data_IF_342356151536
#
_entry.id   IF_342356151536
#
_cell.length_a   1.000
_cell.length_b   1.000
_cell.length_c   1.000
_cell.angle_alpha   90.00
_cell.angle_beta   90.00
_cell.angle_gamma   90.00
#
_symmetry.space_group_name_H-M   'P 1'
#
loop_
_entity.id
_entity.type
_entity.pdbx_description
1 polymer ?
#
# COMPACT_ATOMS: atom_id res chain seq x y z
N UNK A 1 8.49 4.66 5.78
CA UNK A 1 9.68 5.54 5.15
C UNK A 1 9.04 6.96 5.84
N UNK A 2 9.97 8.15 6.26
CA UNK A 2 10.33 8.88 6.27
C UNK A 2 11.30 10.00 5.81
N UNK A 3 11.09 11.25 5.37
CA UNK A 3 11.89 12.02 4.79
C UNK A 3 11.69 13.51 5.58
N UNK A 4 12.55 14.09 5.76
CA UNK A 4 12.43 15.68 6.05
C UNK A 4 13.09 16.10 4.66
N UNK A 5 12.21 17.53 4.40
CA UNK A 5 12.42 18.26 2.87
C UNK A 5 12.28 19.36 3.51
N UNK A 6 13.22 20.52 3.40
CA UNK A 6 12.96 22.02 3.44
C UNK A 6 12.36 22.30 2.26
N UNK A 7 11.30 22.98 2.53
CA UNK A 7 10.86 23.65 1.56
C UNK A 7 11.60 25.57 0.93
N UNK A 8 10.80 25.60 -0.16
CA UNK A 8 11.39 27.64 -0.55
C UNK A 8 10.99 28.58 0.44
N UNK A 9 10.19 28.71 1.34
CA UNK A 9 9.97 29.31 2.46
C UNK A 9 10.97 28.86 3.74
N UNK A 10 11.94 27.89 3.85
CA UNK A 10 12.58 27.58 4.98
C UNK A 10 11.80 26.66 5.60
N UNK A 11 10.84 26.81 5.82
CA UNK A 11 9.76 25.51 6.54
C UNK A 11 10.61 23.90 6.20
N UNK A 12 10.47 23.55 7.54
CA UNK A 12 11.15 22.10 7.11
C UNK A 12 9.68 21.40 7.04
N UNK A 13 9.82 20.07 6.71
CA UNK A 13 8.94 19.62 6.32
C UNK A 13 8.87 17.56 6.73
N UNK A 14 8.59 17.28 7.09
CA UNK A 14 7.85 15.78 7.95
C UNK A 14 7.14 15.18 6.52
N UNK A 15 8.04 14.10 5.49
CA UNK A 15 6.90 13.68 4.74
C UNK A 15 7.28 12.21 5.28
N UNK A 16 5.88 11.78 5.74
CA UNK A 16 5.95 10.10 6.48
C UNK A 16 4.90 9.27 5.45
N UNK A 17 5.47 8.22 5.23
CA UNK A 17 4.66 6.73 4.21
C UNK A 17 4.71 5.54 5.05
N UNK A 18 3.42 5.10 5.61
CA UNK A 18 2.92 4.03 6.57
C UNK A 18 2.16 2.99 5.77
N UNK A 19 2.69 2.00 5.99
CA UNK A 19 1.56 0.94 5.60
C UNK A 19 0.38 0.52 6.07
N UNK A 20 -1.10 0.76 5.92
CA UNK A 20 -2.13 0.75 6.52
C UNK A 20 -2.43 -0.83 6.68
N UNK A 21 -2.15 -1.11 7.71
CA UNK A 21 -2.79 -2.67 7.91
C UNK A 21 -4.08 -3.17 8.09
N UNK A 22 -5.00 -2.11 9.00
CA UNK A 22 -6.36 -2.20 8.53
C UNK A 22 -6.54 -0.75 7.88
N UNK A 23 -7.38 -1.19 6.51
CA UNK A 23 -7.63 -0.09 5.79
C UNK A 23 -8.96 0.16 6.77
N UNK A 24 -9.45 1.65 6.76
CA UNK A 24 -10.52 1.71 7.38
C UNK A 24 -11.25 1.63 6.23
N UNK A 25 -12.60 1.21 6.66
CA UNK A 25 -13.88 1.09 5.58
C UNK A 25 -14.38 2.27 5.29
N UNK A 26 -14.04 2.73 4.48
CA UNK A 26 -14.68 4.05 3.94
C UNK A 26 -15.39 3.65 3.07
N UNK A 27 -16.82 4.58 2.81
CA UNK A 27 -18.12 4.41 2.14
C UNK A 27 -17.82 4.35 0.97
N UNK A 28 -16.94 4.82 0.50
CA UNK A 28 -16.67 4.52 -1.19
C UNK A 28 -15.98 3.17 -1.37
N UNK A 29 -15.27 2.51 -0.47
CA UNK A 29 -15.38 0.81 -0.59
C UNK A 29 -16.26 0.12 -0.50
N UNK A 30 -17.67 0.62 -0.31
CA UNK A 30 -18.37 -0.30 -0.33
C UNK A 30 -19.42 -0.28 -2.13
N UNK A 31 -19.36 0.51 -2.15
CA UNK A 31 -19.94 0.94 -3.69
C UNK A 31 -19.70 0.52 -4.89
N UNK A 32 -17.95 -0.21 -4.79
CA UNK A 32 -17.19 -1.12 -5.93
C UNK A 32 -17.04 -2.20 -5.74
N UNK A 33 -16.98 -2.78 -4.61
CA UNK A 33 -16.30 -4.31 -4.31
C UNK A 33 -16.65 -5.15 -3.28
N UNK A 34 -17.81 -4.84 -3.82
CA UNK A 34 -18.44 -6.85 -3.89
C UNK A 34 -18.08 -7.55 -4.45
N UNK A 35 -16.58 -7.21 -5.48
CA UNK A 35 -15.80 -8.36 -6.10
C UNK A 35 -14.28 -7.41 -5.33
N UNK A 36 -14.17 -7.52 -4.14
CA UNK A 36 -12.97 -6.85 -3.72
C UNK A 36 -13.30 -7.65 -2.38
N UNK A 37 -14.18 -8.27 -1.83
CA UNK A 37 -13.85 -9.58 -0.78
C UNK A 37 -12.79 -10.26 -0.67
N UNK A 38 -12.13 -10.44 0.20
CA UNK A 38 -11.00 -11.34 0.26
C UNK A 38 -11.27 -13.02 0.65
N UNK A 39 -12.62 -12.67 0.66
CA UNK A 39 -13.33 -13.78 0.71
C UNK A 39 -13.31 -15.59 -0.38
N UNK A 40 -13.55 -15.31 -1.67
CA UNK A 40 -12.58 -15.14 -2.82
C UNK A 40 -11.28 -15.74 -2.37
N UNK A 41 -10.41 -14.78 -2.79
CA UNK A 41 -8.97 -15.01 -2.66
C UNK A 41 -8.59 -16.17 -1.73
N UNK A 42 -9.16 -15.99 -0.08
CA UNK A 42 -8.67 -16.74 1.39
C UNK A 42 -9.71 -18.24 0.73
N UNK A 43 -10.79 -18.45 0.26
CA UNK A 43 -11.36 -19.33 0.12
C UNK A 43 -10.25 -20.37 -1.46
N UNK A 44 -9.92 -19.70 -2.57
CA UNK A 44 -8.95 -20.21 -3.53
C UNK A 44 -7.44 -20.58 -2.69
N UNK A 45 -7.19 -20.01 -2.16
CA UNK A 45 -5.75 -19.95 -1.34
C UNK A 45 -5.88 -21.39 -0.26
N UNK A 46 -6.86 -21.81 0.66
CA UNK A 46 -7.58 -22.88 1.32
C UNK A 46 -7.55 -24.04 0.50
N UNK A 47 -8.49 -24.23 -0.28
CA UNK A 47 -8.88 -24.85 -1.62
C UNK A 47 -7.23 -25.67 -2.23
N UNK A 48 -6.39 -24.49 -2.18
CA UNK A 48 -5.26 -24.96 -3.31
C UNK A 48 -4.14 -25.84 -1.99
N UNK A 49 -3.88 -24.95 -1.17
CA UNK A 49 -3.30 -25.84 0.48
C UNK A 49 -3.51 -26.95 0.28
N UNK A 50 -5.12 -27.04 0.51
CA UNK A 50 -5.38 -28.56 1.28
C UNK A 50 -5.55 -29.16 -0.21
N UNK A 51 -5.72 -29.09 -1.57
CA UNK A 51 -5.29 -29.81 -2.52
C UNK A 51 -3.08 -30.50 -2.56
N UNK A 52 -3.08 -29.58 -1.97
CA UNK A 52 -1.12 -29.51 -1.62
C UNK A 52 -1.20 -30.44 -1.00
N UNK A 53 -1.59 -30.79 -0.15
CA UNK A 53 -1.75 -31.53 1.87
C UNK A 53 -2.00 -32.83 0.89
N UNK A 54 -3.59 -32.67 0.17
CA UNK A 54 -4.04 -34.19 0.19
C UNK A 54 -2.73 -34.74 -1.59
N UNK A 55 -2.23 -34.19 -2.02
CA UNK A 55 -1.44 -34.48 -2.95
C UNK A 55 0.37 -35.08 -2.32
N UNK A 56 0.43 -34.81 -1.64
CA UNK A 56 1.31 -35.15 -0.86
C UNK A 56 1.51 -36.11 -0.01
N UNK A 57 0.16 -36.42 0.80
CA UNK A 57 -0.04 -37.46 1.22
C UNK A 57 -0.74 -38.58 0.99
N UNK A 58 -1.81 -38.12 0.05
CA UNK A 58 -2.15 -39.15 -0.68
C UNK A 58 -2.23 -40.13 -1.67
N UNK A 59 -0.88 -39.48 -2.10
CA UNK A 59 -0.78 -40.23 -3.68
C UNK A 59 0.49 -41.68 -3.50
N UNK A 60 -0.97 -42.21 -4.31
CA UNK A 60 0.01 -43.58 -4.51
C UNK A 60 1.72 -43.79 -5.01
N UNK A 61 2.32 -44.71 -4.15
CA UNK A 61 3.38 -45.21 -5.03
C UNK A 61 3.66 -45.39 -6.98
N UNK A 62 2.54 -45.83 -7.19
CA UNK A 62 2.46 -45.71 -8.31
C UNK A 62 2.20 -44.65 -9.47
N UNK A 63 1.69 -43.79 -8.64
CA UNK A 63 1.12 -42.38 -9.37
C UNK A 63 2.64 -41.08 -9.44
N UNK A 64 3.33 -41.29 -10.28
CA UNK A 64 3.97 -40.04 -10.16
C UNK A 64 3.38 -38.61 -10.73
N UNK A 65 3.86 -37.68 -9.92
CA UNK A 65 3.13 -36.32 -9.63
C UNK A 65 4.32 -35.66 -10.54
N UNK A 66 3.99 -34.85 -11.46
CA UNK A 66 4.83 -34.18 -12.47
C UNK A 66 5.67 -33.41 -11.54
N UNK A 67 7.01 -32.61 -11.62
CA UNK A 67 7.43 -31.44 -10.88
C UNK A 67 6.66 -30.36 -11.09
N UNK A 68 6.35 -30.00 -12.44
CA UNK A 68 5.81 -28.95 -12.57
C UNK A 68 4.26 -28.65 -11.93
N UNK A 69 3.56 -29.44 -11.51
CA UNK A 69 2.40 -29.75 -10.83
C UNK A 69 2.57 -28.63 -9.28
N UNK A 70 3.70 -29.46 -8.58
CA UNK A 70 4.60 -28.45 -7.43
C UNK A 70 4.44 -26.94 -7.33
N UNK A 71 5.40 -27.07 -8.63
CA UNK A 71 5.22 -25.52 -9.39
C UNK A 71 4.14 -24.23 -9.09
N UNK A 72 3.50 -24.97 -10.46
CA UNK A 72 2.14 -24.20 -10.00
C UNK A 72 1.14 -24.24 -9.08
N UNK A 73 1.48 -25.05 -8.22
CA UNK A 73 0.57 -24.86 -6.58
C UNK A 73 1.65 -23.55 -5.92
N UNK A 74 2.74 -23.79 -5.85
CA UNK A 74 3.42 -22.95 -5.65
C UNK A 74 3.16 -21.47 -5.73
N UNK A 75 3.18 -21.33 -7.03
CA UNK A 75 2.88 -20.09 -7.95
C UNK A 75 1.76 -19.87 -7.69
N UNK A 76 0.69 -20.43 -7.45
CA UNK A 76 -1.01 -19.89 -6.52
C UNK A 76 -0.76 -19.17 -5.68
N UNK A 77 0.04 -20.36 -4.21
CA UNK A 77 0.15 -19.97 -3.58
C UNK A 77 1.19 -18.81 -3.04
N UNK A 78 2.07 -18.31 -4.01
CA UNK A 78 2.56 -17.02 -4.09
C UNK A 78 1.84 -15.99 -4.20
N UNK A 79 0.66 -16.20 -5.33
CA UNK A 79 0.26 -15.30 -6.43
C UNK A 79 -0.64 -14.24 -5.46
N UNK A 80 -1.49 -14.69 -4.41
CA UNK A 80 -2.28 -14.08 -3.53
C UNK A 80 -1.64 -13.28 -2.51
N UNK A 81 -0.91 -13.73 -2.13
CA UNK A 81 0.05 -12.87 -0.50
C UNK A 81 0.65 -11.51 -1.63
N UNK A 82 1.33 -12.02 -2.16
CA UNK A 82 2.08 -10.79 -2.75
C UNK A 82 1.21 -9.94 -3.30
N UNK A 83 0.40 -10.25 -4.46
CA UNK A 83 -0.45 -9.53 -4.88
C UNK A 83 -1.56 -8.54 -3.86
N UNK A 84 -1.91 -9.60 -2.82
CA UNK A 84 -2.27 -8.29 -1.45
C UNK A 84 -1.86 -7.69 -0.62
N UNK A 85 -0.24 -7.71 -1.03
CA UNK A 85 1.12 -6.79 -0.02
C UNK A 85 1.19 -5.57 -1.08
N UNK A 86 1.41 -5.89 -2.55
CA UNK A 86 1.60 -5.12 -3.54
C UNK A 86 0.53 -4.31 -3.84
N UNK A 87 -1.01 -4.28 -3.36
CA UNK A 87 -2.21 -3.58 -3.73
C UNK A 87 -2.72 -2.48 -2.32
N UNK A 88 -1.94 -3.07 -0.98
CA UNK A 88 -1.88 -2.27 0.06
C UNK A 88 -1.93 -0.60 -0.29
N UNK A 89 -3.15 -0.42 0.70
CA UNK A 89 -3.24 1.16 0.98
C UNK A 89 -1.73 1.78 1.58
N UNK A 90 -1.51 3.00 1.35
CA UNK A 90 -0.55 3.65 2.40
C UNK A 90 -0.97 5.15 2.65
N UNK A 91 -0.96 5.15 3.99
CA UNK A 91 -1.34 6.40 3.98
C UNK A 91 0.02 7.42 3.88
N UNK A 92 -0.10 8.06 3.26
CA UNK A 92 1.38 9.52 3.38
C UNK A 92 0.54 10.91 4.07
N UNK A 93 1.57 11.34 4.66
CA UNK A 93 1.51 12.31 5.57
C UNK A 93 2.43 13.07 5.37
N UNK A 94 1.83 14.58 5.03
CA UNK A 94 3.03 15.59 5.02
C UNK A 94 2.89 16.80 6.05
N UNK A 95 3.75 16.73 7.04
CA UNK A 95 3.47 17.38 8.17
C UNK A 95 4.79 19.00 8.18
N UNK A 96 4.31 19.91 8.50
CA UNK A 96 5.00 21.33 8.85
C UNK A 96 4.76 22.07 10.13
N UNK A 97 5.69 22.29 11.31
CA UNK A 97 5.68 22.65 12.26
C UNK A 97 5.01 24.44 12.29
N UNK A 98 5.05 24.81 10.99
CA UNK A 98 5.03 26.36 11.13
C UNK A 98 5.98 27.04 11.53
N UNK A 99 6.42 28.49 11.34
CA UNK A 99 7.62 29.33 11.51
C UNK A 99 7.25 29.68 12.93
N UNK A 100 8.57 30.12 13.51
CA UNK A 100 9.36 30.22 15.01
C UNK A 100 8.43 31.31 15.13
N UNK A 101 8.79 32.57 13.86
CA UNK A 101 8.02 33.52 14.35
C UNK A 101 6.52 34.00 14.10
N UNK A 102 5.78 32.68 14.01
CA UNK A 102 4.56 32.76 14.05
C UNK A 102 3.44 32.93 12.98
N UNK A 103 4.04 33.92 11.91
CA UNK A 103 3.75 34.55 11.01
C UNK A 103 2.95 33.27 9.62
N UNK A 104 2.98 31.69 9.86
CA UNK A 104 2.79 30.35 9.26
C UNK A 104 2.16 29.81 10.08
N UNK A 105 1.20 28.94 10.08
CA UNK A 105 0.57 28.20 10.92
C UNK A 105 1.42 26.60 10.72
N UNK A 106 1.20 25.80 11.29
CA UNK A 106 1.59 24.67 11.10
C UNK A 106 0.48 23.73 10.27
N UNK A 107 0.85 23.18 9.22
CA UNK A 107 -0.03 22.44 8.03
C UNK A 107 -0.10 21.21 8.04
N UNK A 108 -0.89 20.37 7.59
CA UNK A 108 -0.58 19.13 8.24
C UNK A 108 -1.88 18.24 6.25
N UNK A 109 -1.11 17.73 5.71
CA UNK A 109 -1.42 17.09 4.49
C UNK A 109 -2.07 15.78 4.79
N UNK A 110 -2.56 15.13 4.30
CA UNK A 110 -2.82 13.06 4.30
C UNK A 110 -3.44 13.03 3.07
N UNK A 111 -3.10 11.78 2.61
CA UNK A 111 -3.51 11.35 1.31
C UNK A 111 -3.39 9.96 1.23
N UNK A 112 -4.03 8.97 0.78
CA UNK A 112 -4.00 7.55 0.44
C UNK A 112 -3.67 6.72 -1.02
N UNK A 113 -2.37 6.32 -0.87
CA UNK A 113 -1.91 5.94 -2.34
C UNK A 113 -2.08 4.62 -2.45
N UNK A 114 -2.52 3.86 -3.43
CA UNK A 114 -2.18 2.28 -3.65
C UNK A 114 -1.56 2.05 -4.04
N UNK A 115 -0.77 0.77 -3.83
CA UNK A 115 0.86 0.08 -4.76
C UNK A 115 1.88 0.82 -4.00
N UNK A 116 2.56 -0.64 -3.80
CA UNK A 116 4.03 -0.01 -2.74
C UNK A 116 4.89 1.09 -3.87
N UNK A 117 4.42 0.94 -5.33
CA UNK A 117 6.13 1.28 -6.37
C UNK A 117 5.58 2.37 -6.71
N UNK A 118 4.42 2.88 -6.53
CA UNK A 118 3.56 4.03 -6.84
C UNK A 118 3.72 5.08 -5.69
N UNK A 119 3.64 4.67 -4.01
CA UNK A 119 3.67 5.46 -3.04
C UNK A 119 5.25 5.91 -3.06
N UNK A 120 6.32 5.15 -3.59
CA UNK A 120 7.70 5.38 -4.00
C UNK A 120 8.00 7.24 -4.41
N UNK A 121 6.84 6.74 -6.02
CA UNK A 121 6.96 7.77 -6.94
C UNK A 121 6.73 8.97 -6.57
N UNK A 122 5.42 8.96 -5.83
CA UNK A 122 4.36 9.82 -5.06
C UNK A 122 5.33 10.68 -4.12
N UNK A 123 5.53 9.37 -3.18
CA UNK A 123 6.94 10.88 -2.05
C UNK A 123 8.04 11.27 -2.84
N UNK A 124 8.80 11.02 -4.04
CA UNK A 124 9.53 11.47 -4.61
C UNK A 124 9.08 12.82 -5.30
N UNK A 125 7.65 12.59 -5.58
CA UNK A 125 6.93 14.22 -6.46
C UNK A 125 6.69 15.14 -5.52
N UNK A 126 6.09 14.51 -4.25
CA UNK A 126 5.68 15.45 -3.24
C UNK A 126 6.90 16.06 -2.59
N UNK A 127 8.01 15.33 -2.53
CA UNK A 127 9.36 15.81 -1.81
C UNK A 127 9.76 17.24 -2.76
N UNK A 128 9.71 16.93 -4.20
CA UNK A 128 10.07 17.72 -5.39
C UNK A 128 9.32 18.99 -5.04
N UNK A 129 7.83 18.90 -5.26
CA UNK A 129 7.04 20.29 -5.25
C UNK A 129 7.17 21.07 -4.24
N UNK A 130 7.38 20.43 -2.80
CA UNK A 130 7.73 21.03 -1.30
C UNK A 130 8.87 21.80 -1.36
N UNK A 131 10.02 21.00 -2.30
CA UNK A 131 11.57 21.76 -1.99
C UNK A 131 11.01 23.25 -3.00
N UNK A 132 10.10 23.29 -4.43
CA UNK A 132 9.78 23.99 -5.43
C UNK A 132 9.09 25.27 -5.24
N UNK A 133 7.80 24.72 -4.47
CA UNK A 133 6.41 25.53 -4.28
C UNK A 133 6.25 25.63 -2.55
N UNK A 134 6.54 25.18 -1.63
CA UNK A 134 6.23 24.60 -0.45
C UNK A 134 5.50 24.19 -0.04
N UNK A 135 4.38 23.98 -0.60
CA UNK A 135 3.12 22.63 -0.82
C UNK A 135 3.11 21.52 -1.52
N UNK A 136 2.90 20.55 -0.34
CA UNK A 136 2.94 19.78 -0.60
C UNK A 136 2.31 18.48 -1.88
N UNK A 137 1.12 18.98 -2.15
CA UNK A 137 0.03 19.12 -4.12
C UNK A 137 -0.62 19.64 -3.96
N UNK A 138 -1.24 19.90 -5.42
CA UNK A 138 -1.38 20.86 -5.92
C UNK A 138 -3.12 20.19 -6.60
N UNK A 139 -2.60 19.19 -7.44
CA UNK A 139 -3.63 18.00 -7.80
C UNK A 139 -3.75 16.52 -7.49
N UNK A 140 -2.78 16.58 -6.44
CA UNK A 140 -2.44 14.75 -6.49
C UNK A 140 -3.74 14.44 -4.87
N UNK A 141 -2.98 13.12 -4.41
CA UNK A 141 -3.83 12.59 -3.44
C UNK A 141 -3.64 13.20 -2.33
N UNK A 142 -2.92 14.19 -1.83
CA UNK A 142 -2.93 14.91 -0.34
C UNK A 142 -4.01 15.96 -0.47
N UNK A 143 -4.67 15.76 0.78
CA UNK A 143 -5.47 17.11 0.84
C UNK A 143 -5.38 17.72 2.73
N UNK A 144 -5.20 19.25 2.47
CA UNK A 144 -5.08 19.82 3.93
C UNK A 144 -6.21 19.03 4.52
N UNK A 145 -5.67 19.00 6.42
CA UNK A 145 -6.35 18.29 6.81
C UNK A 145 -6.19 19.35 8.27
N UNK A 146 -7.46 20.11 8.62
CA UNK A 146 -7.89 21.20 9.98
C UNK A 146 -7.38 20.85 11.33
#
# INVERSE_FOLDING_TARGET
>A
MNRLVRGEDGRDWVVRAQMEWRAPATADDFEHDVAGSYTPGIAMLLVTAFLAVVLVIWTPDQVRVPAWVFLAILLVLLFFPLRWILRRPWTVVAETEGDVTGDRPSERWVGTIRGMFTVSGEVKRITKTIQKHSLPDFDGPLHPVE
#
